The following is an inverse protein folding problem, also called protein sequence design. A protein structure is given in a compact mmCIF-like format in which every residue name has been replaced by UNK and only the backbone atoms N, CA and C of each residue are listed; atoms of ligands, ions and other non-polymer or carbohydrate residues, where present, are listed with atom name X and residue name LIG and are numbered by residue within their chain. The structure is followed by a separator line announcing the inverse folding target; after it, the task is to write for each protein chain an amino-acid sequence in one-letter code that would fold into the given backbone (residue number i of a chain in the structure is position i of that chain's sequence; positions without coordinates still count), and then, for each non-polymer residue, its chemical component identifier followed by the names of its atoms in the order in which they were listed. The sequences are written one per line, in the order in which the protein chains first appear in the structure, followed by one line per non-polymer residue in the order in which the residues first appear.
data_IF_095114917051
#
_entry.id   IF_095114917051
#
_cell.length_a   1.000
_cell.length_b   1.000
_cell.length_c   1.000
_cell.angle_alpha   90.00
_cell.angle_beta   90.00
_cell.angle_gamma   90.00
#
_symmetry.space_group_name_H-M   'P 1'
#
loop_
_entity.id
_entity.type
_entity.pdbx_description
1 polymer ?
#
# COMPACT_ATOMS: atom_id res chain seq x y z
N UNK A 1 -6.25 -10.70 -10.95
CA UNK A 1 -5.24 -9.32 -10.79
C UNK A 1 -4.03 -10.14 -10.27
N UNK A 2 -2.73 -9.36 -10.99
CA UNK A 2 -1.13 -9.58 -10.64
C UNK A 2 -1.28 -8.98 -8.69
N UNK A 3 -0.72 -9.85 -7.85
CA UNK A 3 -0.99 -9.53 -6.54
C UNK A 3 0.15 -9.05 -5.52
N UNK A 4 0.49 -7.54 -5.62
CA UNK A 4 1.85 -7.86 -4.94
C UNK A 4 2.13 -7.50 -3.49
N UNK A 5 2.42 -7.81 -2.31
CA UNK A 5 2.60 -7.88 -1.36
C UNK A 5 4.00 -7.18 -0.83
N UNK A 6 4.22 -6.13 0.33
CA UNK A 6 5.30 -5.47 1.13
C UNK A 6 4.88 -5.98 2.16
N UNK A 7 5.94 -6.18 3.44
CA UNK A 7 5.54 -6.42 4.46
C UNK A 7 6.88 -5.96 5.53
N UNK A 8 8.08 -5.50 6.15
CA UNK A 8 8.68 -5.25 6.92
C UNK A 8 9.16 -6.23 7.47
N UNK A 9 8.67 -7.02 7.94
CA UNK A 9 8.65 -8.21 8.69
C UNK A 9 8.49 -9.59 8.18
N UNK A 10 8.30 -9.56 6.77
CA UNK A 10 8.29 -10.40 6.05
C UNK A 10 9.35 -10.68 4.97
N UNK A 11 9.90 -11.69 4.78
CA UNK A 11 11.18 -11.84 3.64
C UNK A 11 10.49 -11.83 2.33
N UNK A 12 10.85 -11.66 0.77
CA UNK A 12 10.47 -11.82 0.10
C UNK A 12 9.55 -13.91 -0.26
N UNK A 13 10.36 -14.79 0.38
CA UNK A 13 10.27 -15.68 0.18
C UNK A 13 9.01 -16.62 1.01
N UNK A 14 8.83 -15.73 2.39
CA UNK A 14 7.76 -16.01 2.62
C UNK A 14 6.56 -15.17 1.73
N UNK A 15 6.61 -14.24 1.47
CA UNK A 15 5.68 -13.67 0.63
C UNK A 15 5.55 -14.37 -0.64
N UNK A 16 6.13 -14.92 -1.47
CA UNK A 16 5.49 -15.82 -2.40
C UNK A 16 4.69 -17.40 -1.87
N UNK A 17 5.61 -17.68 -1.02
CA UNK A 17 4.67 -18.87 -0.51
C UNK A 17 2.77 -18.74 0.18
N UNK A 18 3.22 -17.90 0.14
CA UNK A 18 1.42 -17.22 0.99
C UNK A 18 0.68 -16.78 -0.50
N UNK A 19 1.35 -16.95 -2.30
CA UNK A 19 1.20 -16.17 -2.87
C UNK A 19 0.91 -14.95 -3.60
N UNK A 20 1.83 -13.93 -2.98
CA UNK A 20 2.41 -12.57 -3.56
C UNK A 20 3.68 -12.54 -4.27
N UNK A 21 3.15 -11.65 -5.29
CA UNK A 21 4.74 -11.40 -5.35
C UNK A 21 5.35 -9.86 -4.75
N UNK A 22 6.82 -10.31 -4.11
CA UNK A 22 7.32 -9.01 -3.52
C UNK A 22 7.16 -7.85 -4.24
N UNK A 23 6.89 -7.10 -3.53
CA UNK A 23 6.84 -5.34 -3.76
C UNK A 23 7.94 -4.70 -2.77
N UNK A 24 8.74 -4.12 -3.78
CA UNK A 24 10.06 -3.35 -3.41
C UNK A 24 9.79 -1.68 -2.88
N UNK A 25 9.22 -1.64 -2.02
CA UNK A 25 9.24 -0.05 -2.07
C UNK A 25 10.37 1.23 -2.44
N UNK A 26 11.58 0.15 -2.20
CA UNK A 26 12.58 0.99 -2.92
C UNK A 26 12.99 0.79 -4.09
N UNK A 27 12.26 0.35 -5.33
CA UNK A 27 12.64 0.25 -6.16
C UNK A 27 10.93 -0.23 -6.88
N UNK A 28 10.11 0.72 -6.75
CA UNK A 28 8.41 0.77 -6.99
C UNK A 28 8.11 0.47 -8.30
N UNK A 29 7.37 -0.72 -8.50
CA UNK A 29 6.62 -0.72 -10.04
C UNK A 29 5.40 -0.45 -9.90
N UNK A 30 4.95 0.05 -11.16
CA UNK A 30 3.64 0.82 -11.13
C UNK A 30 2.05 0.20 -10.50
N UNK A 31 1.69 0.45 -9.81
CA UNK A 31 0.25 -0.16 -8.95
C UNK A 31 -0.68 0.98 -9.03
N UNK A 32 -2.01 0.20 -9.51
CA UNK A 32 -3.10 1.16 -9.73
C UNK A 32 -4.13 1.23 -8.55
N UNK A 33 -4.02 0.19 -7.34
CA UNK A 33 -4.69 -0.36 -5.97
C UNK A 33 -4.00 -0.72 -5.06
N UNK A 34 -3.69 0.18 -3.87
CA UNK A 34 -2.88 -0.48 -2.83
C UNK A 34 -3.91 -0.71 -1.75
N UNK A 35 -3.89 -1.61 -0.76
CA UNK A 35 -4.36 -1.84 0.01
C UNK A 35 -3.75 -1.62 1.55
N UNK A 36 -3.84 -0.83 2.47
CA UNK A 36 -3.31 -1.22 3.63
C UNK A 36 -3.52 -2.48 4.94
N UNK A 37 -3.20 -3.53 4.44
CA UNK A 37 -3.52 -4.74 5.66
C UNK A 37 -3.09 -4.61 7.03
N UNK A 38 -2.09 -4.13 7.17
CA UNK A 38 -1.37 -3.88 8.86
C UNK A 38 -0.80 -2.47 9.08
N UNK A 39 -1.22 -1.73 10.30
CA UNK A 39 -0.72 -0.81 10.14
C UNK A 39 0.69 -0.47 11.05
N UNK A 40 1.55 -1.31 10.42
CA UNK A 40 3.33 -1.02 10.91
C UNK A 40 3.53 0.39 10.86
N UNK A 41 4.50 0.54 11.24
CA UNK A 41 4.94 1.86 11.90
C UNK A 41 5.64 2.90 10.58
N UNK A 42 6.06 1.86 9.62
CA UNK A 42 6.40 2.28 8.39
C UNK A 42 5.40 2.87 6.99
N UNK A 43 4.51 2.27 7.49
CA UNK A 43 3.04 2.75 6.75
C UNK A 43 2.50 4.24 7.00
N UNK A 44 2.83 4.08 8.44
CA UNK A 44 1.60 5.58 9.09
C UNK A 44 1.83 6.72 8.26
N UNK A 45 3.44 7.07 7.66
CA UNK A 45 3.37 7.86 7.12
C UNK A 45 3.59 7.90 5.33
N UNK A 46 2.35 6.57 5.14
CA UNK A 46 3.39 6.39 3.85
C UNK A 46 2.49 7.47 3.00
N UNK A 47 2.84 8.27 1.66
CA UNK A 47 2.03 9.24 1.17
C UNK A 47 1.96 8.21 -0.32
N UNK A 48 1.07 8.87 -1.13
CA UNK A 48 0.25 8.16 -2.96
C UNK A 48 1.66 7.80 -3.65
N UNK A 49 2.56 9.22 -3.67
CA UNK A 49 4.13 9.32 -4.53
C UNK A 49 4.86 8.39 -4.18
N UNK A 50 4.62 7.32 -3.26
CA UNK A 50 5.44 6.11 -2.95
C UNK A 50 5.11 5.25 -3.62
N UNK A 51 3.79 4.84 -4.61
CA UNK A 51 3.46 4.48 -5.41
C UNK A 51 3.13 4.87 -6.60
N UNK A 52 3.93 4.45 -7.65
CA UNK A 52 4.05 4.90 -9.20
C UNK A 52 1.88 4.67 -9.42
N UNK A 53 1.09 5.42 -10.37
CA UNK A 53 0.15 5.29 -10.86
C UNK A 53 -0.59 4.59 -10.07
N UNK A 54 -0.54 5.20 -8.88
CA UNK A 54 -2.04 4.88 -7.54
C UNK A 54 -3.00 5.61 -8.02
N UNK A 55 -3.88 5.09 -8.37
CA UNK A 55 -5.14 5.69 -8.48
C UNK A 55 -6.20 5.68 -7.22
N UNK A 56 -6.45 4.47 -6.56
CA UNK A 56 -7.21 4.21 -4.88
C UNK A 56 -6.67 3.53 -4.37
N UNK A 57 -5.89 4.04 -3.15
CA UNK A 57 -5.70 3.78 -1.26
C UNK A 57 -6.78 2.93 -0.43
N UNK A 58 -6.98 2.22 -0.41
CA UNK A 58 -7.64 1.26 0.71
C UNK A 58 -7.21 1.16 1.79
N UNK A 59 -7.46 2.03 3.04
CA UNK A 59 -7.04 2.05 4.36
C UNK A 59 -8.37 0.96 5.15
N UNK A 60 -7.44 -0.22 5.22
CA UNK A 60 -7.74 -0.82 6.03
C UNK A 60 -7.87 -0.76 7.58
N UNK A 61 -6.98 -0.05 8.21
CA UNK A 61 -6.51 -0.08 9.39
C UNK A 61 -7.49 1.20 10.03
N UNK A 62 -7.56 1.84 9.06
CA UNK A 62 -7.42 3.71 8.95
C UNK A 62 -6.77 4.32 9.81
N UNK A 63 -5.50 3.91 9.50
CA UNK A 63 -4.54 4.38 10.14
C UNK A 63 -3.55 5.68 9.58
N UNK A 64 -3.99 5.69 8.29
CA UNK A 64 -3.32 7.05 7.38
C UNK A 64 -3.74 8.42 7.32
N UNK A 65 -3.25 9.76 7.32
CA UNK A 65 -4.37 10.36 6.95
C UNK A 65 -4.65 10.79 5.75
N UNK A 66 -5.97 11.07 5.27
CA UNK A 66 -6.99 10.97 4.02
C UNK A 66 -6.25 12.23 3.03
N UNK A 67 -5.81 13.12 3.43
CA UNK A 67 -5.79 14.64 2.95
C UNK A 67 -4.38 14.67 1.87
N UNK A 68 -3.25 13.62 2.54
CA UNK A 68 -2.34 13.57 1.20
C UNK A 68 -2.83 12.85 -0.06
N UNK A 69 -3.54 11.98 -0.10
CA UNK A 69 -4.00 11.32 -1.04
C UNK A 69 -5.52 12.19 -2.16
N UNK A 70 -6.41 12.87 -1.48
CA UNK A 70 -6.99 14.21 -2.13
C UNK A 70 -6.36 14.82 -2.90
N UNK A 71 -5.05 15.28 -2.35
CA UNK A 71 -4.22 16.27 -2.80
C UNK A 71 -3.66 15.81 -4.11
N UNK A 72 -3.26 14.25 -3.75
CA UNK A 72 -2.71 13.88 -5.48
C UNK A 72 -4.01 13.35 -6.49
N UNK A 73 -5.17 13.77 -6.22
CA UNK A 73 -6.03 13.04 -7.33
C UNK A 73 -5.87 11.73 -6.81
N UNK A 74 -5.63 10.93 -5.87
CA UNK A 74 -6.06 9.44 -5.88
C UNK A 74 -6.95 9.75 -4.87
N UNK A 75 -7.87 8.38 -5.14
CA UNK A 75 -9.16 7.83 -4.49
C UNK A 75 -8.27 7.29 -3.10
N UNK A 76 -9.55 7.29 -2.02
CA UNK A 76 -8.89 6.87 -0.51
C UNK A 76 -10.48 6.44 -0.07
N UNK A 77 -10.14 4.92 0.47
CA UNK A 77 -11.49 4.69 1.16
C UNK A 77 -10.94 4.26 2.41
N UNK A 78 -11.55 4.63 3.82
CA UNK A 78 -10.85 4.09 4.83
C UNK A 78 -12.18 3.31 5.45
N UNK A 79 -11.60 2.09 5.93
CA UNK A 79 -12.52 1.53 6.82
C UNK A 79 -13.38 1.60 7.97
N UNK A 80 -14.17 2.03 8.05
CA UNK A 80 -15.30 2.71 9.37
C UNK A 80 -15.08 4.13 9.38
N UNK A 81 -14.84 4.83 8.48
CA UNK A 81 -15.19 6.23 7.84
C UNK A 81 -16.34 6.44 7.23
#
# INVERSE_FOLDING_TARGET
ARVYGHDPYYDADHLRGIGFEPYELDAPVPIRVAILQAAHERYLTMRPDAIPGLELFVDGRNAVERGPYDRAGVGYVGIGR
#
